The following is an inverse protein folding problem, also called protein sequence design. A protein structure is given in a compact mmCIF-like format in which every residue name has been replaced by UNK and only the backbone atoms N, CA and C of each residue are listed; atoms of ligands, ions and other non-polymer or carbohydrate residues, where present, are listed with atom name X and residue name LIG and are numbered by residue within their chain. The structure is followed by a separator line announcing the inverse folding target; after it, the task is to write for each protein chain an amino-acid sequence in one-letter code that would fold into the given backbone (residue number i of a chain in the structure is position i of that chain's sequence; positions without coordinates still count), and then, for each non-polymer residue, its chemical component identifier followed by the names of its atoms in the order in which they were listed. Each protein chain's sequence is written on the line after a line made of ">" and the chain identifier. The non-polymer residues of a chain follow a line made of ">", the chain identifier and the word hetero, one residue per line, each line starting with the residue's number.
data_IF_430393838695
#
_entry.id   IF_430393838695
#
_cell.length_a   1.000
_cell.length_b   1.000
_cell.length_c   1.000
_cell.angle_alpha   90.00
_cell.angle_beta   90.00
_cell.angle_gamma   90.00
#
_symmetry.space_group_name_H-M   'P 1'
#
loop_
_entity.id
_entity.type
_entity.pdbx_description
1 polymer ?
#
# COMPACT_ATOMS: atom_id res chain seq x y z
N UNK A 1 -10.62 23.31 -12.25
CA UNK A 1 -9.14 23.34 -13.13
C UNK A 1 -9.00 22.15 -13.09
N UNK A 2 -9.08 21.18 -14.46
CA UNK A 2 -8.01 19.90 -14.44
C UNK A 2 -6.38 20.12 -14.88
N UNK A 3 -5.95 19.04 -14.52
CA UNK A 3 -4.26 19.80 -14.84
C UNK A 3 -4.12 18.06 -15.53
N UNK A 4 -3.43 17.94 -16.78
CA UNK A 4 -3.09 17.22 -17.33
C UNK A 4 -1.49 16.08 -16.62
N UNK A 5 -1.65 15.51 -15.73
CA UNK A 5 -0.23 14.56 -14.98
C UNK A 5 0.19 13.48 -15.58
N UNK A 6 1.32 13.24 -16.22
CA UNK A 6 1.64 11.71 -16.37
C UNK A 6 1.68 10.68 -15.35
N UNK A 7 0.79 9.83 -15.34
CA UNK A 7 1.27 8.48 -14.40
C UNK A 7 1.80 7.22 -15.36
N UNK A 8 2.18 6.28 -14.19
CA UNK A 8 2.63 4.81 -14.81
C UNK A 8 1.45 4.22 -15.59
N UNK A 9 1.59 3.48 -16.16
CA UNK A 9 0.73 3.02 -17.18
C UNK A 9 0.11 1.73 -16.32
N UNK A 10 0.76 1.36 -15.78
CA UNK A 10 -0.05 0.32 -14.46
C UNK A 10 -0.96 1.10 -13.45
N UNK A 11 -0.81 2.23 -12.96
CA UNK A 11 -1.74 2.77 -12.22
C UNK A 11 -2.75 3.44 -12.80
N UNK A 12 -2.69 3.54 -14.14
CA UNK A 12 -3.77 4.20 -15.28
C UNK A 12 -4.56 2.63 -15.39
N UNK A 13 -4.18 1.48 -15.82
CA UNK A 13 -5.06 0.63 -15.79
C UNK A 13 -6.06 -0.01 -14.83
N UNK A 14 -5.07 0.11 -13.24
CA UNK A 14 -5.52 -0.61 -12.32
C UNK A 14 -6.70 0.59 -11.75
N UNK A 15 -7.02 2.06 -12.20
CA UNK A 15 -7.60 3.10 -11.76
C UNK A 15 -9.03 2.53 -13.00
N UNK A 16 -8.54 1.86 -14.52
CA UNK A 16 -9.32 1.99 -15.53
C UNK A 16 -10.17 0.90 -14.70
N UNK A 17 -10.09 -0.43 -14.27
CA UNK A 17 -10.54 -1.44 -13.73
C UNK A 17 -11.26 -1.42 -13.01
N UNK A 18 -10.84 -0.58 -11.54
CA UNK A 18 -11.50 0.05 -10.32
C UNK A 18 -12.69 0.77 -10.38
N UNK A 19 -12.33 1.99 -11.46
CA UNK A 19 -13.53 2.84 -11.88
C UNK A 19 -15.05 2.35 -12.29
N UNK A 20 -14.68 1.07 -13.12
CA UNK A 20 -15.66 0.29 -13.73
C UNK A 20 -16.83 -0.05 -12.50
N UNK A 21 -16.22 -0.44 -11.21
CA UNK A 21 -17.10 -1.05 -9.99
C UNK A 21 -17.92 0.23 -9.76
N UNK A 22 -17.22 1.30 -9.80
CA UNK A 22 -17.18 2.42 -8.70
C UNK A 22 -18.27 3.43 -9.43
N UNK A 23 -18.72 3.02 -10.93
CA UNK A 23 -19.40 4.21 -11.99
C UNK A 23 -18.79 5.62 -11.80
N UNK A 24 -17.33 5.56 -11.74
CA UNK A 24 -16.51 6.54 -11.84
C UNK A 24 -15.55 7.00 -12.82
N UNK A 25 -15.26 8.21 -13.60
CA UNK A 25 -14.30 8.33 -14.74
C UNK A 25 -12.90 7.71 -13.74
N UNK A 26 -11.76 6.90 -14.44
CA UNK A 26 -10.07 6.46 -14.07
C UNK A 26 -9.40 7.73 -13.12
N UNK A 27 -9.81 9.09 -13.67
CA UNK A 27 -8.86 9.79 -13.35
C UNK A 27 -9.87 10.31 -11.98
N UNK A 28 -10.99 10.52 -11.69
CA UNK A 28 -12.19 10.55 -10.69
C UNK A 28 -11.58 8.95 -9.52
N UNK A 29 -11.31 8.03 -10.18
CA UNK A 29 -11.13 6.91 -9.22
C UNK A 29 -9.26 6.46 -8.84
N UNK A 30 -8.50 7.42 -9.28
CA UNK A 30 -7.55 7.95 -8.89
C UNK A 30 -7.52 9.18 -7.79
N UNK A 31 -8.26 10.45 -8.17
CA UNK A 31 -8.12 11.44 -7.25
C UNK A 31 -9.12 10.90 -5.67
N UNK A 32 -10.16 9.84 -5.73
CA UNK A 32 -10.61 9.40 -4.52
C UNK A 32 -9.76 8.56 -3.93
N UNK A 33 -8.53 7.92 -4.27
CA UNK A 33 -7.82 6.93 -3.92
C UNK A 33 -6.74 7.96 -3.33
N UNK A 34 -6.40 9.29 -3.89
CA UNK A 34 -5.84 10.02 -3.24
C UNK A 34 -6.31 10.92 -2.04
N UNK A 35 -7.19 11.37 -2.17
CA UNK A 35 -8.19 11.85 -1.09
C UNK A 35 -8.30 10.39 0.21
N UNK A 36 -8.72 9.17 0.34
CA UNK A 36 -8.21 8.44 1.18
C UNK A 36 -6.86 8.64 1.81
N UNK A 37 -6.36 8.03 0.82
CA UNK A 37 -4.42 8.16 1.40
C UNK A 37 -4.60 9.47 2.35
N UNK A 38 -4.51 10.32 1.82
CA UNK A 38 -4.27 12.00 2.80
C UNK A 38 -4.97 12.03 4.25
N UNK A 39 -6.48 11.19 3.97
CA UNK A 39 -6.90 10.89 5.56
C UNK A 39 -6.49 9.90 6.08
N UNK A 40 -5.99 9.09 5.36
CA UNK A 40 -5.61 7.77 6.44
C UNK A 40 -4.07 7.42 6.16
N UNK A 41 -3.54 8.80 6.20
CA UNK A 41 -2.04 8.24 6.15
C UNK A 41 -1.68 9.18 7.47
N UNK A 42 -2.16 10.36 7.98
CA UNK A 42 -1.53 10.71 9.02
C UNK A 42 -2.30 9.77 10.32
N UNK A 43 -3.64 9.23 10.15
CA UNK A 43 -4.03 8.36 11.42
C UNK A 43 -3.30 6.94 11.12
N UNK A 44 -2.65 6.32 10.18
CA UNK A 44 -2.27 5.01 10.14
C UNK A 44 -0.17 5.74 11.41
N UNK A 45 0.25 6.75 10.83
CA UNK A 45 0.96 7.27 10.97
C UNK A 45 1.10 7.47 13.03
N UNK A 46 -0.20 8.14 12.81
CA UNK A 46 -0.60 7.82 14.77
C UNK A 46 -0.07 6.78 15.52
N UNK A 47 -0.89 5.83 14.95
CA UNK A 47 -1.22 4.27 15.26
C UNK A 47 0.36 3.74 14.99
N UNK A 48 1.01 3.99 14.29
CA UNK A 48 2.27 3.20 14.11
C UNK A 48 3.32 4.44 15.59
N UNK A 49 2.75 5.78 15.62
CA UNK A 49 3.89 6.38 16.34
C UNK A 49 3.44 6.21 17.68
N UNK A 50 2.41 6.07 18.00
CA UNK A 50 1.84 5.61 19.59
C UNK A 50 1.74 4.36 19.57
N UNK A 51 1.91 3.16 18.80
CA UNK A 51 2.60 1.88 19.28
C UNK A 51 3.95 1.77 19.55
N UNK A 52 4.85 2.54 18.63
CA UNK A 52 6.23 2.96 19.17
C UNK A 52 6.54 3.94 20.55
N UNK A 53 5.70 4.68 20.93
CA UNK A 53 5.91 5.70 22.27
C UNK A 53 5.44 4.40 23.49
N UNK A 54 3.87 3.63 23.01
CA UNK A 54 3.45 2.61 23.95
C UNK A 54 5.05 1.57 24.57
N UNK A 55 5.54 1.32 23.39
CA UNK A 55 6.32 -0.20 23.43
C UNK A 55 7.96 0.56 24.09
N UNK A 56 8.24 1.57 24.55
CA UNK A 56 9.37 2.23 25.31
C UNK A 56 10.51 1.70 24.57
N UNK A 57 11.67 2.88 24.25
CA UNK A 57 12.59 2.85 23.76
C UNK A 57 13.57 1.70 23.75
N UNK A 58 13.32 0.63 24.85
CA UNK A 58 14.10 -0.47 25.13
C UNK A 58 13.67 -1.40 24.63
N UNK A 59 11.90 -1.69 24.35
CA UNK A 59 11.64 -2.55 23.78
C UNK A 59 11.49 -2.29 21.91
N UNK A 60 11.90 -1.45 21.79
CA UNK A 60 11.79 -0.86 20.75
C UNK A 60 12.81 -1.81 19.80
N UNK A 61 14.17 -2.02 20.57
CA UNK A 61 15.18 -2.75 19.49
C UNK A 61 14.86 -4.00 19.31
N UNK A 62 14.09 -4.62 20.62
CA UNK A 62 13.81 -5.85 20.27
C UNK A 62 12.80 -6.63 19.44
N UNK A 63 11.71 -5.75 19.27
CA UNK A 63 10.60 -5.38 18.58
C UNK A 63 11.52 -5.35 16.93
N UNK A 64 12.59 -3.80 16.47
CA UNK A 64 12.99 -4.15 15.45
C UNK A 64 13.78 -5.33 14.92
N UNK A 65 14.75 -5.75 16.00
CA UNK A 65 15.26 -7.12 15.58
C UNK A 65 14.50 -8.06 15.66
N UNK A 66 13.37 -7.89 15.80
CA UNK A 66 12.38 -9.37 15.11
C UNK A 66 11.98 -9.09 14.03
N UNK A 67 11.76 -8.00 13.35
CA UNK A 67 11.08 -7.30 12.07
C UNK A 67 12.49 -7.31 11.28
N UNK A 68 13.47 -7.34 11.86
CA UNK A 68 14.81 -7.79 10.47
C UNK A 68 15.20 -9.20 10.65
N UNK A 69 14.55 -9.75 11.51
CA UNK A 69 14.96 -11.51 11.46
C UNK A 69 15.15 -12.18 10.44
N UNK A 70 15.72 -12.94 9.68
CA UNK A 70 15.75 -13.80 8.48
C UNK A 70 14.33 -14.87 8.30
N UNK A 71 13.41 -14.57 9.85
CA UNK A 71 11.93 -15.13 9.25
C UNK A 71 11.36 -14.32 8.91
N UNK A 72 11.43 -12.80 9.23
CA UNK A 72 10.51 -12.11 8.74
C UNK A 72 10.85 -11.83 7.66
N UNK A 73 11.52 -11.79 7.12
CA UNK A 73 12.44 -11.53 5.34
C UNK A 73 12.20 -12.38 4.36
N UNK A 74 12.11 -13.77 5.22
CA UNK A 74 11.40 -15.48 4.65
C UNK A 74 9.66 -15.40 4.26
N UNK A 75 9.27 -14.84 5.15
CA UNK A 75 7.65 -14.54 5.26
C UNK A 75 7.46 -13.42 4.00
N UNK A 76 8.01 -12.25 4.00
CA UNK A 76 7.79 -11.16 3.11
C UNK A 76 8.19 -11.71 1.78
N UNK A 77 9.07 -12.17 1.76
CA UNK A 77 9.37 -12.61 0.37
C UNK A 77 8.24 -14.12 -0.39
N UNK A 78 8.19 -14.84 0.85
CA UNK A 78 7.26 -15.96 0.44
C UNK A 78 6.02 -15.36 -0.05
N UNK A 79 5.23 -14.10 0.66
CA UNK A 79 4.09 -13.14 0.19
C UNK A 79 4.23 -12.41 -1.04
N UNK A 80 5.51 -11.95 -1.27
CA UNK A 80 5.65 -11.40 -2.20
C UNK A 80 5.37 -12.11 -3.82
N UNK A 81 6.40 -13.38 -3.77
CA UNK A 81 6.25 -14.21 -4.60
C UNK A 81 4.97 -15.04 -5.12
N UNK A 82 3.96 -15.16 -4.01
CA UNK A 82 2.78 -16.03 -3.71
C UNK A 82 1.96 -14.60 -4.57
N UNK A 83 2.31 -13.26 -4.15
CA UNK A 83 1.23 -12.15 -4.89
C UNK A 83 1.67 -12.24 -6.26
N UNK A 84 2.93 -11.84 -6.59
CA UNK A 84 3.96 -11.47 -7.76
C UNK A 84 3.37 -12.46 -8.72
N UNK A 85 3.31 -14.10 -8.27
CA UNK A 85 2.27 -15.31 -9.25
C UNK A 85 1.21 -14.86 -9.56
N UNK A 86 0.33 -14.26 -8.82
CA UNK A 86 -0.97 -14.39 -9.38
C UNK A 86 -1.38 -13.60 -10.29
N UNK A 87 -0.27 -12.26 -10.10
CA UNK A 87 -0.15 -11.05 -11.31
C UNK A 87 -0.25 -11.65 -12.66
N UNK A 88 0.61 -12.73 -12.68
CA UNK A 88 1.09 -13.58 -13.88
C UNK A 88 -0.08 -14.65 -14.54
N UNK A 89 -0.80 -14.74 -13.47
CA UNK A 89 -1.75 -15.81 -14.35
C UNK A 89 -2.89 -15.29 -14.35
N UNK A 90 -3.65 -14.13 -14.83
CA UNK A 90 -4.88 -13.93 -15.79
C UNK A 90 -4.45 -12.80 -16.91
N UNK A 91 -4.15 -13.98 -17.70
CA UNK A 91 -4.07 -13.94 -19.40
C UNK A 91 -4.18 -15.10 -19.88
N UNK A 92 -5.63 -15.74 -19.89
CA UNK A 92 -5.53 -16.78 -20.84
C UNK A 92 -7.11 -17.05 -21.60
#
# INVERSE_FOLDING_TARGET
>A
MSRSIRISDELAEFADAAAGFSHRSPPQQIEHWAQLGRILEPALSYRAESAIKQVGRADLDAVLARVGSPESVRRTQAIIRRTSGAIVSTDT
#
